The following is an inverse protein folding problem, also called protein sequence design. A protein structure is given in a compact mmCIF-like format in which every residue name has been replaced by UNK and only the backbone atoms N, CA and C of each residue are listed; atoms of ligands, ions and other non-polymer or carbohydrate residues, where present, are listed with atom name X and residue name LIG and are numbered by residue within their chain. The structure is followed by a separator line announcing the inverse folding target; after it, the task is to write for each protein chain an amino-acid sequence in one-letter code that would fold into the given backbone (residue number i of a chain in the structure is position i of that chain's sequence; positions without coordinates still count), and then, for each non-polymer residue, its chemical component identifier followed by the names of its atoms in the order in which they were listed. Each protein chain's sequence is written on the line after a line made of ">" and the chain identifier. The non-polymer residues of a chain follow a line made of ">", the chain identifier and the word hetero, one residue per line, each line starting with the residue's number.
data_IF_787664894876
#
_entry.id   IF_787664894876
#
_cell.length_a   1.000
_cell.length_b   1.000
_cell.length_c   1.000
_cell.angle_alpha   90.00
_cell.angle_beta   90.00
_cell.angle_gamma   90.00
#
_symmetry.space_group_name_H-M   'P 1'
#
loop_
_entity.id
_entity.type
_entity.pdbx_description
1 polymer ?
#
# COMPACT_ATOMS: atom_id res chain seq x y z
N UNK A 1 -45.31 41.10 -5.72
CA UNK A 1 -44.44 39.92 -5.26
C UNK A 1 -43.18 39.47 -5.74
N UNK A 2 -41.98 40.41 -4.97
CA UNK A 2 -40.94 39.97 -5.39
C UNK A 2 -39.98 38.41 -4.78
N UNK A 3 -39.80 38.16 -5.80
CA UNK A 3 -39.45 36.32 -4.89
C UNK A 3 -38.00 36.38 -3.95
N UNK A 4 -37.93 36.34 -2.94
CA UNK A 4 -36.57 36.43 -1.72
C UNK A 4 -35.79 35.78 -2.56
N UNK A 5 -34.31 36.10 -2.73
CA UNK A 5 -33.04 35.70 -3.44
C UNK A 5 -32.87 35.74 -1.47
N UNK A 6 -32.68 33.86 -1.43
CA UNK A 6 -31.80 33.93 -0.18
C UNK A 6 -30.49 33.23 -0.50
N UNK A 7 -29.85 34.17 -0.14
CA UNK A 7 -28.10 33.86 0.06
C UNK A 7 -28.17 33.31 1.24
N UNK A 8 -26.99 32.65 1.63
CA UNK A 8 -26.99 31.97 3.01
C UNK A 8 -26.45 30.38 3.24
N UNK A 9 -25.48 29.39 2.74
CA UNK A 9 -24.32 29.41 3.72
C UNK A 9 -23.07 29.47 2.98
N UNK A 10 -22.04 29.91 3.09
CA UNK A 10 -20.45 29.97 3.39
C UNK A 10 -20.47 29.07 4.50
N UNK A 11 -19.04 28.19 4.23
CA UNK A 11 -18.54 27.52 5.42
C UNK A 11 -19.01 26.15 6.20
N UNK A 12 -18.56 25.21 5.49
CA UNK A 12 -18.07 24.35 6.18
C UNK A 12 -16.81 23.68 5.20
N UNK A 13 -15.53 24.28 5.50
CA UNK A 13 -14.10 23.73 5.08
C UNK A 13 -13.57 23.85 6.43
N UNK A 14 -13.69 22.58 6.91
CA UNK A 14 -12.50 22.71 8.53
C UNK A 14 -13.13 20.70 9.07
N UNK A 15 -13.38 19.90 8.41
CA UNK A 15 -13.46 18.52 8.93
C UNK A 15 -12.43 17.75 8.76
N UNK A 16 -11.45 17.67 7.96
CA UNK A 16 -10.06 17.03 7.51
C UNK A 16 -9.05 17.42 8.81
N UNK A 17 -9.11 17.64 10.01
CA UNK A 17 -7.57 18.29 10.40
C UNK A 17 -7.70 17.15 11.67
N UNK A 18 -9.03 15.87 12.11
CA UNK A 18 -9.33 14.52 12.68
C UNK A 18 -9.87 13.72 12.47
N UNK A 19 -9.00 13.00 11.80
CA UNK A 19 -9.42 11.51 12.08
C UNK A 19 -11.05 10.78 11.81
N UNK A 20 -12.20 11.02 11.11
CA UNK A 20 -13.53 10.88 10.83
C UNK A 20 -12.79 10.06 9.76
N UNK A 21 -12.90 8.45 9.75
CA UNK A 21 -12.65 7.31 9.02
C UNK A 21 -14.12 7.91 8.30
N UNK A 22 -13.88 7.31 6.48
CA UNK A 22 -15.05 6.91 5.86
C UNK A 22 -15.30 6.04 6.57
N UNK A 23 -17.21 5.74 6.55
CA UNK A 23 -17.83 4.78 7.04
C UNK A 23 -17.31 3.20 6.64
N UNK A 24 -16.80 2.24 6.90
CA UNK A 24 -16.14 1.19 6.65
C UNK A 24 -17.52 1.10 5.56
N UNK A 25 -17.37 0.61 4.02
CA UNK A 25 -18.40 -0.39 3.00
C UNK A 25 -19.14 -0.71 4.20
N UNK A 26 -20.66 -0.79 3.88
CA UNK A 26 -21.76 -1.61 4.67
C UNK A 26 -21.33 -2.95 3.59
N UNK A 27 -20.96 -3.80 3.82
CA UNK A 27 -21.49 -4.59 2.68
C UNK A 27 -22.72 -5.20 3.30
N UNK A 28 -23.68 -4.82 2.27
CA UNK A 28 -25.07 -5.39 2.34
C UNK A 28 -25.23 -6.79 1.66
N UNK A 29 -25.64 -7.77 3.26
CA UNK A 29 -25.46 -9.15 3.29
C UNK A 29 -26.82 -9.18 2.56
N UNK A 30 -27.21 -8.59 1.01
CA UNK A 30 -28.07 -9.80 0.04
C UNK A 30 -27.89 -10.90 -0.31
N UNK A 31 -28.85 -11.79 -0.81
CA UNK A 31 -28.61 -12.94 -1.43
C UNK A 31 -28.39 -12.86 -2.72
N UNK A 32 -26.27 -12.76 -2.69
CA UNK A 32 -26.07 -12.98 -4.51
C UNK A 32 -24.96 -12.22 -4.67
N UNK A 33 -23.69 -12.03 -3.95
CA UNK A 33 -22.49 -12.17 -4.03
C UNK A 33 -21.58 -12.21 -2.73
N UNK A 34 -20.77 -13.45 -2.96
CA UNK A 34 -19.62 -13.26 -1.75
C UNK A 34 -18.91 -12.72 -2.18
N UNK A 35 -18.37 -11.82 -1.70
CA UNK A 35 -16.62 -11.20 -1.85
C UNK A 35 -15.43 -11.86 -1.14
N UNK A 36 -15.02 -12.55 -2.95
CA UNK A 36 -14.32 -13.19 -2.67
C UNK A 36 -12.79 -12.36 -2.34
N UNK A 37 -11.79 -12.11 -1.66
CA UNK A 37 -10.98 -10.80 -1.97
C UNK A 37 -9.60 -11.31 -2.32
N UNK A 38 -9.49 -13.15 -2.71
CA UNK A 38 -9.15 -13.54 -3.52
C UNK A 38 -8.72 -13.61 -4.83
N UNK A 39 -9.98 -12.65 -5.05
CA UNK A 39 -10.28 -12.85 -6.60
C UNK A 39 -9.73 -11.66 -7.35
N UNK A 40 -9.88 -9.99 -6.67
CA UNK A 40 -9.12 -8.87 -7.29
C UNK A 40 -7.59 -9.12 -6.50
N UNK A 41 -6.89 -10.14 -5.86
CA UNK A 41 -5.75 -9.37 -5.48
C UNK A 41 -5.18 -9.77 -6.92
N UNK A 42 -3.59 -9.65 -6.77
CA UNK A 42 -2.48 -9.79 -7.60
C UNK A 42 -2.21 -11.27 -7.54
N UNK A 43 -1.83 -11.91 -8.16
CA UNK A 43 -0.90 -13.17 -8.35
C UNK A 43 0.35 -13.48 -7.24
N UNK A 44 1.07 -12.11 -7.11
CA UNK A 44 1.93 -11.61 -6.14
C UNK A 44 1.54 -11.42 -4.60
N UNK A 45 0.10 -10.88 -4.53
CA UNK A 45 -0.78 -10.92 -3.31
C UNK A 45 -1.03 -12.28 -2.46
N UNK A 46 -1.89 -13.35 -3.76
CA UNK A 46 -1.89 -14.12 -3.56
C UNK A 46 -1.20 -15.29 -2.86
N UNK A 47 0.18 -15.01 -3.04
CA UNK A 47 1.35 -15.90 -2.19
C UNK A 47 1.00 -15.68 -0.76
N UNK A 48 0.35 -14.67 -0.46
CA UNK A 48 0.49 -14.08 1.25
C UNK A 48 -1.43 -14.79 1.60
N UNK A 49 -1.12 -14.97 3.01
CA UNK A 49 -2.60 -15.10 3.52
C UNK A 49 -3.04 -13.39 3.88
N UNK A 50 -3.28 -12.65 3.50
CA UNK A 50 -4.06 -10.87 3.31
C UNK A 50 -5.06 -11.50 4.07
N UNK A 51 -6.47 -12.38 3.68
CA UNK A 51 -7.54 -12.95 4.68
C UNK A 51 -7.16 -13.28 6.05
N UNK A 52 -6.33 -13.88 6.69
CA UNK A 52 -6.00 -14.19 7.77
C UNK A 52 -5.34 -13.29 8.37
N UNK A 53 -4.50 -12.35 8.16
CA UNK A 53 -4.06 -11.08 8.88
C UNK A 53 -5.25 -10.36 9.48
N UNK A 54 -5.30 -9.64 11.04
CA UNK A 54 -6.44 -8.42 11.42
C UNK A 54 -5.98 -7.45 10.89
N UNK A 55 -6.99 -6.42 10.60
CA UNK A 55 -6.85 -5.29 9.98
C UNK A 55 -6.99 -4.73 8.55
N UNK A 56 -6.80 -5.76 7.77
CA UNK A 56 -7.20 -5.05 6.31
C UNK A 56 -6.18 -4.51 5.47
N UNK A 57 -4.71 -5.47 5.83
CA UNK A 57 -3.91 -4.44 5.27
C UNK A 57 -3.93 -3.97 3.49
N UNK A 58 -3.56 -2.91 3.24
CA UNK A 58 -3.82 -2.91 1.97
C UNK A 58 -1.86 -2.82 1.00
N UNK A 59 -0.78 -3.28 1.72
CA UNK A 59 0.44 -3.77 1.80
C UNK A 59 0.98 -4.59 2.14
N UNK A 60 1.68 -5.79 2.36
CA UNK A 60 3.10 -6.73 2.91
C UNK A 60 3.83 -6.35 2.50
N UNK A 61 4.71 -5.86 3.02
CA UNK A 61 6.26 -5.30 3.64
C UNK A 61 7.37 -6.51 3.98
N UNK A 62 8.67 -6.25 3.48
CA UNK A 62 9.72 -6.66 3.87
C UNK A 62 10.57 -5.82 4.41
N UNK A 63 11.12 -5.60 5.37
CA UNK A 63 12.62 -4.37 5.50
C UNK A 63 13.62 -5.52 5.02
N UNK A 64 14.53 -5.58 3.86
CA UNK A 64 15.75 -6.33 3.71
C UNK A 64 16.52 -5.18 4.15
N UNK A 65 17.04 -6.02 5.17
CA UNK A 65 18.13 -5.66 5.99
C UNK A 65 20.00 -5.01 4.85
N UNK A 66 19.60 -5.99 4.65
CA UNK A 66 21.02 -5.67 3.19
C UNK A 66 20.59 -6.46 1.72
N UNK A 67 20.94 -5.78 0.55
CA UNK A 67 20.54 -5.35 -0.56
C UNK A 67 20.97 -7.11 -0.88
N UNK A 68 21.65 -7.45 -0.36
CA UNK A 68 22.26 -9.15 -0.76
C UNK A 68 21.19 -10.05 -0.34
N UNK A 69 20.16 -9.82 -0.04
CA UNK A 69 18.99 -10.65 0.13
C UNK A 69 17.60 -10.56 -0.51
N UNK A 70 17.73 -9.46 -1.31
CA UNK A 70 16.70 -8.95 -1.98
C UNK A 70 15.62 -10.44 -3.18
N UNK A 71 16.85 -11.03 -3.23
CA UNK A 71 16.70 -12.23 -4.40
C UNK A 71 16.07 -13.32 -3.88
N UNK A 72 16.75 -13.72 -2.57
CA UNK A 72 16.47 -14.62 -1.64
C UNK A 72 14.82 -14.25 -1.38
N UNK A 73 14.24 -13.16 -0.96
CA UNK A 73 12.93 -12.91 -0.68
C UNK A 73 11.97 -12.86 -1.68
N UNK A 74 12.55 -12.55 -2.89
CA UNK A 74 11.54 -12.76 -3.90
C UNK A 74 11.54 -14.05 -4.30
N UNK A 75 12.61 -15.04 -4.35
CA UNK A 75 12.48 -16.60 -4.68
C UNK A 75 11.56 -17.18 -3.86
N UNK A 76 11.61 -16.45 -2.21
CA UNK A 76 10.90 -17.27 -1.46
C UNK A 76 9.81 -17.39 -1.42
N UNK A 77 9.50 -16.09 -1.24
CA UNK A 77 7.97 -15.48 -1.21
C UNK A 77 7.11 -16.01 -2.43
N UNK A 78 7.87 -15.82 -3.46
CA UNK A 78 6.90 -16.09 -5.34
C UNK A 78 7.32 -17.39 -5.65
N UNK A 79 7.83 -18.56 -4.71
CA UNK A 79 8.25 -19.75 -5.35
C UNK A 79 7.25 -20.40 -6.26
N UNK A 80 6.44 -19.90 -6.01
CA UNK A 80 5.11 -20.52 -7.24
C UNK A 80 4.61 -19.59 -8.05
N UNK A 81 5.29 -18.45 -8.40
CA UNK A 81 4.59 -18.01 -9.59
C UNK A 81 6.31 -18.23 -10.74
N UNK A 82 5.77 -17.97 -12.07
CA UNK A 82 6.93 -17.67 -13.15
C UNK A 82 8.20 -17.40 -13.11
N UNK A 83 9.27 -17.43 -13.59
CA UNK A 83 10.89 -16.50 -13.23
C UNK A 83 10.38 -15.37 -14.48
N UNK A 84 9.56 -15.50 -14.94
CA UNK A 84 8.75 -14.02 -15.89
C UNK A 84 7.71 -13.23 -15.10
N UNK A 85 7.30 -13.73 -14.18
CA UNK A 85 6.40 -12.54 -13.36
C UNK A 85 7.91 -12.22 -12.04
N UNK A 86 8.73 -12.99 -11.60
CA UNK A 86 9.43 -12.49 -10.70
C UNK A 86 10.65 -11.71 -11.46
N UNK A 87 10.78 -11.66 -13.04
CA UNK A 87 11.94 -10.51 -13.47
C UNK A 87 10.79 -9.28 -13.71
N UNK A 88 9.84 -9.13 -13.17
CA UNK A 88 8.94 -7.88 -13.27
C UNK A 88 9.03 -6.82 -12.34
N UNK A 89 9.40 -7.59 -11.25
CA UNK A 89 9.69 -6.99 -9.88
C UNK A 89 10.82 -6.04 -10.08
N UNK A 90 10.96 -4.75 -10.65
CA UNK A 90 11.92 -3.81 -10.63
C UNK A 90 12.01 -3.28 -9.17
N UNK A 91 13.38 -2.57 -9.33
CA UNK A 91 13.86 -1.64 -8.34
C UNK A 91 13.83 -0.41 -8.68
N UNK A 92 13.68 0.68 -7.21
CA UNK A 92 13.75 2.07 -7.76
C UNK A 92 14.47 2.43 -6.31
N UNK A 93 15.39 3.69 -6.80
CA UNK A 93 16.37 4.18 -6.14
C UNK A 93 15.76 5.64 -5.71
N UNK A 94 15.51 5.80 -4.43
CA UNK A 94 15.17 7.38 -4.29
C UNK A 94 16.04 7.72 -2.96
N UNK A 95 17.25 7.36 -2.79
CA UNK A 95 18.57 7.51 -2.04
C UNK A 95 18.09 6.82 -0.41
N UNK A 96 18.81 7.40 -0.04
CA UNK A 96 18.63 6.90 1.84
C UNK A 96 19.71 5.28 2.05
N UNK A 97 19.34 4.48 3.01
CA UNK A 97 20.39 3.48 3.30
C UNK A 97 19.53 2.16 3.43
N UNK A 98 18.17 2.24 3.65
CA UNK A 98 17.24 1.00 3.50
C UNK A 98 16.59 0.64 2.60
N UNK A 99 16.29 -0.73 2.56
CA UNK A 99 15.50 -1.36 1.70
C UNK A 99 14.53 -2.09 2.09
N UNK A 100 13.69 -2.26 0.97
CA UNK A 100 11.75 -2.51 1.43
C UNK A 100 11.74 -3.40 0.25
N UNK A 101 11.03 -4.27 0.73
CA UNK A 101 9.87 -5.51 -1.09
C UNK A 101 8.21 -4.79 -0.33
N UNK A 102 8.05 -4.19 -1.13
CA UNK A 102 6.80 -3.59 -1.30
C UNK A 102 5.64 -4.49 -2.22
N UNK A 103 4.68 -5.35 -1.28
CA UNK A 103 3.96 -6.01 -1.74
C UNK A 103 2.47 -5.52 -2.15
N UNK A 104 2.06 -4.92 -2.94
CA UNK A 104 0.32 -4.34 -2.77
C UNK A 104 -0.22 -5.38 -2.99
N UNK A 105 -1.49 -5.36 -2.27
CA UNK A 105 -2.32 -6.10 -2.38
C UNK A 105 -3.48 -6.51 -3.45
N UNK A 106 -3.71 -5.43 -3.91
CA UNK A 106 -4.40 -5.45 -4.98
C UNK A 106 -3.68 -4.61 -6.91
N UNK A 107 -4.11 -4.55 -7.39
CA UNK A 107 -3.38 -4.03 -8.61
C UNK A 107 -4.59 -2.17 -8.98
N UNK A 108 -4.42 -1.83 -7.72
CA UNK A 108 -4.49 -0.61 -7.77
C UNK A 108 -3.68 0.59 -8.40
N UNK A 109 -3.66 1.80 -8.42
CA UNK A 109 -2.89 2.75 -8.96
C UNK A 109 -1.67 3.15 -7.64
N UNK A 110 -0.59 2.36 -7.53
CA UNK A 110 -0.05 2.82 -6.31
C UNK A 110 1.42 4.07 -6.91
N UNK A 111 1.41 5.28 -6.48
CA UNK A 111 2.11 5.89 -6.74
C UNK A 111 3.43 5.96 -5.52
N UNK A 112 4.20 6.21 -5.75
CA UNK A 112 5.95 6.37 -5.40
C UNK A 112 6.62 8.00 -5.50
N UNK A 113 6.78 8.68 -4.57
CA UNK A 113 7.24 10.32 -4.37
C UNK A 113 8.00 10.55 -3.23
N UNK A 114 8.88 11.64 -3.74
CA UNK A 114 9.56 12.05 -1.98
C UNK A 114 8.35 12.84 -1.57
N UNK A 115 8.27 13.47 -0.44
CA UNK A 115 7.50 13.91 0.17
C UNK A 115 7.37 15.37 -0.21
N UNK A 116 6.75 16.25 -0.32
CA UNK A 116 6.98 17.61 -0.57
C UNK A 116 7.19 17.42 -2.43
N UNK A 117 7.20 16.23 -3.30
CA UNK A 117 7.99 16.40 -4.34
C UNK A 117 6.98 15.86 -5.44
N UNK A 118 5.84 15.65 -5.23
CA UNK A 118 4.91 14.76 -6.13
C UNK A 118 4.83 15.15 -7.70
N UNK A 119 5.63 16.24 -8.27
CA UNK A 119 5.79 16.46 -9.89
C UNK A 119 6.33 15.18 -10.33
N UNK A 120 7.10 14.63 -9.35
CA UNK A 120 8.73 13.61 -10.20
C UNK A 120 8.01 12.19 -9.25
N UNK A 121 6.84 12.22 -9.00
CA UNK A 121 6.14 10.58 -8.54
C UNK A 121 6.56 9.31 -9.64
N UNK A 122 6.74 8.26 -9.24
CA UNK A 122 6.36 6.93 -10.15
C UNK A 122 4.78 6.55 -9.90
N UNK A 123 4.47 5.88 -11.00
CA UNK A 123 2.98 5.46 -11.16
C UNK A 123 2.62 4.11 -11.66
N UNK A 124 2.12 3.07 -10.83
CA UNK A 124 2.43 1.78 -11.85
C UNK A 124 0.80 1.22 -11.38
N UNK A 125 0.31 0.49 -12.10
CA UNK A 125 -1.17 0.19 -11.98
C UNK A 125 -1.48 -1.54 -11.86
N UNK A 126 -0.31 -2.01 -11.90
CA UNK A 126 -0.50 -3.65 -12.06
C UNK A 126 -0.29 -4.46 -10.83
N UNK A 127 -0.17 -3.90 -9.74
CA UNK A 127 0.23 -4.43 -8.34
C UNK A 127 1.39 -5.33 -8.12
N UNK A 128 2.22 -5.10 -9.04
CA UNK A 128 3.43 -5.40 -9.30
C UNK A 128 4.00 -5.14 -7.86
N UNK A 129 4.96 -6.42 -7.05
CA UNK A 129 5.55 -6.19 -5.99
C UNK A 129 7.31 -4.96 -7.20
N UNK A 130 7.36 -4.49 -5.76
CA UNK A 130 9.01 -3.29 -6.15
C UNK A 130 9.26 -3.59 -4.85
N UNK A 131 10.65 -3.18 -4.92
CA UNK A 131 12.29 -3.05 -4.16
C UNK A 131 12.40 -1.45 -3.99
N UNK A 132 12.18 -0.77 -3.03
CA UNK A 132 12.34 0.74 -2.46
C UNK A 132 13.69 0.74 -1.85
N UNK A 133 14.76 1.41 -2.80
CA UNK A 133 15.65 2.10 -1.53
C UNK A 133 15.56 3.67 -1.14
N UNK A 134 14.79 3.59 -0.23
CA UNK A 134 14.72 5.05 0.48
C UNK A 134 14.96 5.59 2.32
N UNK A 135 15.04 6.70 2.30
CA UNK A 135 14.66 7.51 3.84
C UNK A 135 13.48 7.33 4.31
N UNK A 136 13.30 8.49 5.03
CA UNK A 136 12.23 8.43 5.74
C UNK A 136 11.55 9.72 5.33
N UNK A 137 11.82 10.08 3.71
CA UNK A 137 11.30 10.86 2.93
C UNK A 137 10.52 10.41 2.09
N UNK A 138 10.64 9.29 1.71
CA UNK A 138 9.59 8.80 0.38
C UNK A 138 8.10 8.21 1.17
N UNK A 139 6.75 8.55 -0.07
CA UNK A 139 5.67 8.09 0.32
C UNK A 139 5.10 7.22 -0.56
N UNK A 140 4.50 6.37 0.00
CA UNK A 140 4.06 5.68 -1.23
C UNK A 140 2.20 5.70 -0.45
N UNK A 141 1.72 5.59 -2.04
CA UNK A 141 0.11 5.86 -1.92
C UNK A 141 -0.82 4.89 -2.52
N UNK A 142 -1.97 5.02 -2.60
CA UNK A 142 -2.65 3.93 -3.40
C UNK A 142 -3.92 5.02 -3.50
N UNK A 143 -4.21 5.74 -4.03
CA UNK A 143 -5.13 6.46 -4.57
C UNK A 143 -6.56 5.52 -4.19
N UNK A 144 -7.24 4.08 -4.85
CA UNK A 144 -8.24 3.34 -4.56
C UNK A 144 -8.37 3.03 -3.28
N UNK A 145 -9.58 2.91 -2.70
CA UNK A 145 -10.23 2.98 -1.65
C UNK A 145 -10.24 3.46 -0.84
N UNK A 146 -10.13 5.10 -0.68
CA UNK A 146 -10.07 6.21 0.01
C UNK A 146 -8.75 6.91 0.30
N UNK A 147 -7.62 6.78 -0.24
CA UNK A 147 -6.32 7.60 -0.26
C UNK A 147 -5.60 6.62 0.84
N UNK A 148 -5.13 5.84 1.20
CA UNK A 148 -4.17 4.96 1.66
C UNK A 148 -2.71 5.63 1.24
N UNK A 149 -2.12 5.85 2.56
CA UNK A 149 -0.45 5.95 2.26
C UNK A 149 0.37 5.72 3.56
N UNK A 150 1.53 5.33 3.31
CA UNK A 150 2.28 4.99 4.16
C UNK A 150 3.65 5.76 4.04
N UNK A 151 4.65 5.83 4.86
CA UNK A 151 5.98 5.94 4.63
C UNK A 151 6.96 4.64 5.37
N UNK A 152 7.62 3.82 4.38
CA UNK A 152 8.51 2.74 5.19
C UNK A 152 9.79 3.37 5.96
N UNK A 153 9.42 2.76 6.81
CA UNK A 153 10.23 3.05 8.08
C UNK A 153 10.42 1.80 9.09
N UNK A 154 11.74 1.68 9.86
CA UNK A 154 12.20 1.36 10.70
C UNK A 154 12.26 1.86 12.01
N UNK A 155 12.44 1.28 13.21
CA UNK A 155 12.52 2.07 14.43
C UNK A 155 14.22 1.50 14.93
N UNK A 156 14.38 1.74 16.20
CA UNK A 156 15.73 1.53 16.68
C UNK A 156 16.73 0.42 16.71
N UNK A 157 15.42 -0.74 16.35
CA UNK A 157 16.08 -1.98 16.89
C UNK A 157 15.86 -2.77 14.90
N UNK A 158 15.38 -2.03 14.02
CA UNK A 158 15.36 -2.58 12.51
C UNK A 158 14.26 -3.01 12.40
N UNK A 159 13.19 -2.65 13.13
CA UNK A 159 11.70 -3.37 12.96
C UNK A 159 10.90 -2.65 12.20
N UNK A 160 9.59 -2.78 11.27
CA UNK A 160 9.02 -2.03 10.24
C UNK A 160 8.08 -1.45 11.35
N UNK A 161 8.11 -0.25 11.53
CA UNK A 161 7.17 0.95 11.86
C UNK A 161 5.76 0.40 10.94
N UNK A 162 5.00 -0.26 11.45
CA UNK A 162 3.54 -0.47 10.90
C UNK A 162 2.11 0.13 10.94
N UNK A 163 1.36 0.47 10.29
CA UNK A 163 0.19 1.04 10.18
C UNK A 163 -0.74 -0.16 10.64
N UNK A 164 -2.45 0.76 10.28
CA UNK A 164 -3.31 -0.66 10.11
C UNK A 164 -3.20 -1.10 8.64
N UNK A 165 -2.43 -0.45 7.60
CA UNK A 165 -2.53 -0.56 5.95
C UNK A 165 -1.44 -1.18 5.88
N UNK A 166 -0.57 -1.43 6.50
CA UNK A 166 1.03 -2.18 6.65
C UNK A 166 0.93 -3.38 7.28
N UNK A 167 1.28 -4.43 6.86
CA UNK A 167 1.84 -5.83 7.23
C UNK A 167 3.31 -5.94 6.99
N UNK A 168 4.02 -6.25 8.09
CA UNK A 168 5.29 -6.60 8.46
C UNK A 168 5.31 -8.25 8.54
N UNK A 169 6.10 -8.19 7.22
CA UNK A 169 5.96 -9.78 6.77
C UNK A 169 7.89 -10.34 6.60
N UNK A 170 8.44 -9.16 7.12
CA UNK A 170 9.75 -9.34 7.50
C UNK A 170 10.40 -10.90 7.87
N UNK A 171 9.95 -11.52 8.80
CA UNK A 171 10.07 -12.62 9.47
C UNK A 171 9.14 -13.63 8.96
N UNK A 172 8.31 -13.52 7.79
CA UNK A 172 7.44 -14.56 7.72
C UNK A 172 8.15 -15.26 6.37
N UNK A 173 7.94 -17.32 6.70
CA UNK A 173 8.47 -17.81 6.12
C UNK A 173 9.86 -17.88 5.93
N UNK A 174 10.85 -17.09 7.22
CA UNK A 174 12.53 -16.81 6.91
C UNK A 174 13.17 -18.13 7.41
#
# INVERSE_FOLDING_TARGET
>A
MVKLVKFISIITIFANLFGCKAPKPDILDGPGMVYVDGDYRTEYANTLPFDEYEGYPFWAVVYLSEEKNTQYYIDKLFSGLSEESKKKIKQYDFGGNKMYLIIPRYADETEISKIGDAENSLQFYDGTPFVLKCGADVKICIYTHGGHEFTPQTDENGKLICTEDVWDITEYKQ
#
